data_IF_480745911436
#
_entry.id   IF_480745911436
#
_cell.length_a   1.000
_cell.length_b   1.000
_cell.length_c   1.000
_cell.angle_alpha   90.00
_cell.angle_beta   90.00
_cell.angle_gamma   90.00
#
_symmetry.space_group_name_H-M   'P 1'
#
loop_
_entity.id
_entity.type
_entity.pdbx_description
1 polymer ?
#
# COMPACT_ATOMS: atom_id res chain seq x y z
N UNK A 1 -7.88 5.06 -12.15
CA UNK A 1 -6.96 4.54 -11.40
C UNK A 1 -6.90 4.63 -10.01
N UNK A 2 -7.10 3.85 -8.83
CA UNK A 2 -7.06 4.53 -7.27
C UNK A 2 -6.08 3.20 -6.36
N UNK A 3 -5.79 4.23 -5.78
CA UNK A 3 -5.51 3.14 -4.67
C UNK A 3 -6.13 3.45 -2.98
N UNK A 4 -5.96 2.76 -2.42
CA UNK A 4 -7.05 2.17 -1.36
C UNK A 4 -5.91 1.62 -0.27
N UNK A 5 -6.79 1.73 1.07
CA UNK A 5 -5.94 1.25 2.44
C UNK A 5 -6.49 0.31 3.39
N UNK A 6 -6.83 -0.97 3.19
CA UNK A 6 -7.93 -1.60 4.60
C UNK A 6 -6.62 -2.05 5.92
N UNK A 7 -7.49 -1.98 6.61
CA UNK A 7 -6.60 -2.79 7.69
C UNK A 7 -7.92 -4.02 8.38
N UNK A 8 -7.17 -4.95 8.85
CA UNK A 8 -7.94 -6.07 9.75
C UNK A 8 -8.75 -6.06 10.94
N UNK A 9 -9.08 -4.66 11.35
CA UNK A 9 -9.30 -4.06 11.95
C UNK A 9 -10.89 -3.34 11.50
N UNK A 10 -11.17 -3.27 9.85
CA UNK A 10 -12.74 -2.88 9.16
C UNK A 10 -12.38 -1.49 9.20
N UNK A 11 -10.69 -0.66 9.63
CA UNK A 11 -10.73 0.51 9.07
C UNK A 11 -10.07 0.76 7.46
N UNK A 12 -10.70 1.28 6.84
CA UNK A 12 -10.76 1.98 5.26
C UNK A 12 -10.64 3.29 5.21
N UNK A 13 -9.32 3.36 4.53
CA UNK A 13 -9.08 5.02 4.20
C UNK A 13 -9.65 5.40 3.34
N UNK A 14 -10.45 6.77 2.74
CA UNK A 14 -10.62 7.36 1.59
C UNK A 14 -9.73 7.23 -0.10
N UNK A 15 -10.15 6.58 -0.79
CA UNK A 15 -9.41 6.28 -1.86
C UNK A 15 -9.11 7.09 -2.82
N UNK A 16 -7.52 7.26 -3.15
CA UNK A 16 -6.92 8.28 -3.65
C UNK A 16 -6.92 8.29 -5.24
N UNK A 17 -7.62 8.99 -6.01
CA UNK A 17 -7.97 8.85 -7.45
C UNK A 17 -7.18 9.57 -8.27
N UNK A 18 -6.74 9.12 -9.05
CA UNK A 18 -5.82 9.19 -10.26
C UNK A 18 -6.46 9.80 -11.35
N UNK A 19 -6.14 10.74 -12.16
CA UNK A 19 -6.84 11.35 -13.81
C UNK A 19 -6.86 9.12 -14.15
N UNK A 20 -7.96 9.24 -15.80
CA UNK A 20 -8.24 8.14 -16.56
C UNK A 20 -7.06 7.57 -17.00
N UNK A 21 -5.72 8.62 -17.32
CA UNK A 21 -4.45 8.27 -18.22
C UNK A 21 -3.40 7.78 -17.36
N UNK A 22 -3.39 7.55 -16.14
CA UNK A 22 -2.11 7.83 -15.44
C UNK A 22 -1.44 6.81 -14.98
N UNK A 23 -0.64 6.88 -15.27
CA UNK A 23 0.55 5.57 -15.15
C UNK A 23 1.20 5.31 -13.95
N UNK A 24 0.72 4.86 -12.67
CA UNK A 24 1.79 5.09 -11.76
C UNK A 24 3.35 4.83 -11.70
N UNK A 25 4.16 5.37 -11.11
CA UNK A 25 5.49 5.31 -10.93
C UNK A 25 5.88 4.85 -9.46
N UNK A 26 7.00 4.70 -9.50
CA UNK A 26 7.27 4.09 -7.47
C UNK A 26 7.35 5.97 -7.03
N UNK A 27 7.72 7.01 -7.59
CA UNK A 27 7.91 8.00 -7.10
C UNK A 27 6.78 8.47 -6.66
N UNK A 28 5.48 8.18 -7.69
CA UNK A 28 3.80 8.46 -6.98
C UNK A 28 3.73 7.14 -5.83
N UNK A 29 4.06 6.37 -6.01
CA UNK A 29 3.53 5.32 -4.67
C UNK A 29 4.33 5.91 -3.69
N UNK A 30 5.31 6.07 -3.62
CA UNK A 30 6.14 6.44 -2.23
C UNK A 30 5.34 8.00 -1.85
N UNK A 31 5.52 8.72 -2.76
CA UNK A 31 4.65 10.22 -2.40
C UNK A 31 3.32 9.73 -1.75
N UNK A 32 2.47 8.98 -2.32
CA UNK A 32 1.50 8.52 -1.50
C UNK A 32 1.43 8.06 -0.02
N UNK A 33 2.84 6.45 0.08
CA UNK A 33 2.68 6.15 1.23
C UNK A 33 3.51 7.32 2.32
N UNK A 34 3.97 8.25 1.77
CA UNK A 34 4.38 8.72 2.53
C UNK A 34 3.59 10.18 3.15
N UNK A 35 2.29 10.37 2.58
CA UNK A 35 1.68 11.62 2.62
C UNK A 35 0.16 11.20 3.31
N UNK A 36 -0.28 9.69 2.71
CA UNK A 36 -1.56 9.41 3.04
C UNK A 36 -1.63 7.77 3.87
N UNK A 37 -0.49 7.29 3.53
CA UNK A 37 -0.55 6.09 4.30
C UNK A 37 0.54 5.76 5.83
N UNK A 38 1.29 6.72 5.90
CA UNK A 38 1.95 6.98 6.78
C UNK A 38 1.37 7.96 7.99
N UNK A 39 0.24 8.79 7.47
CA UNK A 39 -0.72 9.75 8.30
C UNK A 39 -1.40 8.77 8.92
N UNK A 40 -2.62 8.28 7.84
CA UNK A 40 -3.40 6.99 8.51
C UNK A 40 -2.82 6.23 9.15
N UNK A 41 -1.70 5.41 9.19
CA UNK A 41 -1.53 4.54 10.25
C UNK A 41 -1.11 4.93 11.66
N UNK A 42 -0.80 6.33 11.31
CA UNK A 42 -0.61 7.17 12.80
C UNK A 42 -1.72 7.90 13.57
N UNK A 43 -2.60 8.07 12.76
CA UNK A 43 -3.50 8.31 13.53
C UNK A 43 -4.88 7.23 14.38
N UNK A 44 -4.58 5.98 13.21
CA UNK A 44 -5.24 4.75 13.88
C UNK A 44 -4.71 3.58 14.65
N UNK A 45 -3.80 3.88 14.61
CA UNK A 45 -2.95 2.58 15.29
C UNK A 45 -1.81 2.99 16.08
N UNK A 46 -1.58 3.71 17.15
CA UNK A 46 -0.29 4.53 17.44
C UNK A 46 0.44 3.79 18.28
N UNK A 47 -0.22 2.55 18.42
CA UNK A 47 0.64 1.60 18.80
C UNK A 47 2.05 0.83 17.80
N UNK A 48 1.83 1.40 16.66
CA UNK A 48 2.68 0.98 15.28
C UNK A 48 2.66 -0.84 14.99
N UNK A 49 1.64 -1.33 15.87
CA UNK A 49 1.96 -2.89 15.75
C UNK A 49 0.67 -3.10 13.76
N UNK A 50 1.73 -2.53 13.24
CA UNK A 50 1.30 -2.69 12.01
C UNK A 50 2.73 -3.24 10.90
N UNK A 51 1.53 -4.29 10.14
CA UNK A 51 2.33 -4.96 8.86
C UNK A 51 1.81 -4.51 7.68
N UNK A 52 2.51 -3.69 6.99
CA UNK A 52 1.82 -3.36 5.36
C UNK A 52 2.34 -4.88 4.49
N UNK A 53 0.56 -4.65 3.71
CA UNK A 53 1.09 -5.93 2.34
C UNK A 53 0.74 -5.06 1.08
N UNK A 54 1.75 -5.12 0.22
CA UNK A 54 1.06 -4.90 -1.09
C UNK A 54 1.32 -6.30 -2.16
N UNK A 55 0.41 -5.59 -3.22
CA UNK A 55 0.66 -6.72 -4.22
C UNK A 55 2.02 -6.72 -5.44
N UNK A 56 2.03 -7.33 -5.83
CA UNK A 56 3.13 -7.20 -6.94
C UNK A 56 3.15 -6.40 -8.33
N UNK A 57 2.59 -5.36 -8.24
CA UNK A 57 2.38 -4.55 -9.38
C UNK A 57 3.99 -3.79 -9.15
N UNK A 58 4.12 -3.47 -10.55
CA UNK A 58 5.89 -2.99 -11.05
C UNK A 58 6.13 -1.22 -10.41
N UNK A 59 5.40 -0.80 -9.86
CA UNK A 59 5.24 0.60 -9.29
C UNK A 59 5.64 0.14 -7.82
N UNK A 60 5.00 -1.02 -7.01
CA UNK A 60 5.32 -1.45 -5.73
C UNK A 60 6.39 -2.49 -5.53
N UNK A 61 7.11 -2.78 -6.65
CA UNK A 61 8.15 -3.75 -6.48
C UNK A 61 9.36 -3.27 -7.36
N UNK A 62 9.91 -1.51 -7.15
CA UNK A 62 10.73 -1.56 -7.93
C UNK A 62 11.61 -1.23 -6.27
N UNK A 63 13.40 -1.45 -6.63
CA UNK A 63 14.42 -1.03 -5.81
C UNK A 63 13.62 0.22 -5.18
N UNK A 64 13.52 1.25 -5.85
CA UNK A 64 13.19 2.49 -4.59
C UNK A 64 12.30 2.21 -3.89
N UNK A 65 10.78 1.97 -4.35
CA UNK A 65 9.67 1.59 -3.65
C UNK A 65 9.98 0.51 -2.15
N UNK A 66 11.19 -0.41 -2.73
CA UNK A 66 10.97 -1.93 -1.30
C UNK A 66 12.34 -0.75 -0.50
N UNK A 67 13.17 -0.09 -1.06
CA UNK A 67 13.99 0.17 0.00
C UNK A 67 13.33 1.79 0.87
N UNK A 68 12.65 1.66 0.33
CA UNK A 68 11.28 3.07 1.06
C UNK A 68 10.94 2.58 2.00
N UNK A 69 10.11 1.07 1.62
CA UNK A 69 9.58 0.61 2.98
C UNK A 69 10.05 0.13 3.67
N UNK A 70 11.48 -0.35 3.70
CA UNK A 70 12.15 -1.50 4.71
C UNK A 70 13.13 -0.31 5.19
N UNK A 71 12.90 1.24 5.21
CA UNK A 71 13.16 2.01 6.37
C UNK A 71 12.29 2.54 7.30
N UNK A 72 10.89 2.53 6.78
CA UNK A 72 9.57 3.64 7.53
C UNK A 72 8.79 2.46 7.94
N UNK A 73 8.40 1.05 7.25
CA UNK A 73 7.04 0.27 7.89
C UNK A 73 7.68 -0.81 7.60
N UNK A 74 7.30 -1.97 8.71
CA UNK A 74 7.23 -3.39 8.37
C UNK A 74 6.88 -4.12 7.93
N UNK A 75 6.83 -4.74 6.93
CA UNK A 75 5.88 -4.91 5.26
C UNK A 75 6.50 -6.40 4.83
N UNK A 76 5.26 -7.05 3.73
CA UNK A 76 5.59 -8.14 3.23
C UNK A 76 6.74 -8.25 2.10
N UNK A 77 7.87 -9.25 2.10
CA UNK A 77 8.64 -9.09 1.17
C UNK A 77 8.17 -9.16 0.20
N UNK A 78 8.54 -9.38 -1.36
CA UNK A 78 7.47 -9.32 -2.62
C UNK A 78 7.70 -10.68 -2.50
N UNK A 79 8.40 -11.51 -2.45
CA UNK A 79 8.71 -13.13 -2.23
C UNK A 79 7.41 -13.77 -1.71
N UNK A 80 6.58 -13.19 -0.70
CA UNK A 80 5.86 -13.74 -0.10
C UNK A 80 4.50 -13.04 -0.68
N UNK A 81 4.45 -12.48 -1.19
CA UNK A 81 2.93 -12.05 -2.39
C UNK A 81 2.99 -13.26 -3.17
N UNK A 82 1.58 -14.00 -3.37
CA UNK A 82 2.17 -14.83 -4.48
C UNK A 82 1.37 -14.25 -5.89
N UNK A 83 2.27 -14.83 -7.07
CA UNK A 83 1.89 -14.18 -8.63
C UNK A 83 0.41 -14.35 -9.06
N UNK A 84 -0.70 -13.43 -9.21
CA UNK A 84 -1.81 -13.62 -10.02
C UNK A 84 -2.81 -14.19 -8.80
N UNK A 85 -2.84 -13.54 -7.63
CA UNK A 85 -3.91 -13.90 -6.36
C UNK A 85 -4.52 -13.16 -6.19
N UNK A 86 -5.85 -12.26 -6.49
CA UNK A 86 -6.25 -11.99 -6.20
C UNK A 86 -7.29 -11.71 -4.69
N UNK A 87 -7.31 -12.93 -4.71
CA UNK A 87 -8.37 -13.57 -4.12
C UNK A 87 -7.50 -12.91 -2.66
N UNK A 88 -6.06 -13.23 -2.29
CA UNK A 88 -5.25 -13.14 -1.39
C UNK A 88 -5.45 -11.73 -0.74
N UNK A 89 -5.91 -10.61 -1.53
CA UNK A 89 -5.80 -9.40 -0.95
C UNK A 89 -7.63 -9.11 -0.77
N UNK A 90 -7.36 -8.51 0.46
CA UNK A 90 -8.47 -7.95 1.26
C UNK A 90 -9.00 -6.83 0.63
N UNK A 91 -8.26 -5.94 0.16
CA UNK A 91 -8.28 -4.33 -0.49
C UNK A 91 -9.51 -4.78 -1.75
N UNK A 92 -9.43 -5.52 -2.34
CA UNK A 92 -10.03 -6.19 -3.50
C UNK A 92 -11.75 -6.32 -3.20
N UNK A 93 -11.95 -6.54 -2.04
CA UNK A 93 -13.67 -6.88 -1.56
C UNK A 93 -13.75 -5.69 -0.51
N UNK A 94 -13.15 -4.57 -0.53
CA UNK A 94 -13.79 -3.71 0.54
C UNK A 94 -14.10 -2.15 0.09
N UNK A 95 -14.48 -2.17 -1.20
CA UNK A 95 -14.67 -0.78 -1.57
C UNK A 95 -15.72 -1.34 -2.66
#
# INVERSE_FOLDING_TARGET
MSLGFVASTGFAAPLIWFPTVFRLKAADYIKVLKTKFLTWVRENFPDGNVVFQQDGAPAHTTLTALNWLKKHVEFWPKDMWPPYSPDANPLDYAF
#
